data_IF_315731858709
#
_entry.id   IF_315731858709
#
_cell.length_a   1.000
_cell.length_b   1.000
_cell.length_c   1.000
_cell.angle_alpha   90.00
_cell.angle_beta   90.00
_cell.angle_gamma   90.00
#
_symmetry.space_group_name_H-M   'P 1'
#
loop_
_entity.id
_entity.type
_entity.pdbx_description
1 polymer ?
#
# COMPACT_ATOMS: atom_id res chain seq x y z
N UNK A 1 -31.00 -23.82 3.29
CA UNK A 1 -30.19 -22.83 2.72
C UNK A 1 -28.83 -22.85 3.86
N UNK A 2 -28.77 -24.34 4.76
CA UNK A 2 -27.34 -23.58 5.49
C UNK A 2 -25.99 -24.39 5.02
N UNK A 3 -26.19 -25.13 3.61
CA UNK A 3 -25.26 -26.23 3.28
C UNK A 3 -24.48 -25.00 2.65
N UNK A 4 -24.62 -23.72 1.54
CA UNK A 4 -24.10 -22.94 0.95
C UNK A 4 -23.03 -22.19 2.22
N UNK A 5 -23.39 -21.79 2.58
CA UNK A 5 -22.53 -21.02 3.64
C UNK A 5 -21.07 -21.54 3.67
N UNK A 6 -21.57 -22.74 4.24
CA UNK A 6 -20.19 -23.68 4.83
C UNK A 6 -19.37 -24.22 3.42
N UNK A 7 -19.50 -24.12 2.64
CA UNK A 7 -19.28 -24.59 1.43
C UNK A 7 -17.87 -23.25 0.96
N UNK A 8 -18.13 -22.05 1.22
CA UNK A 8 -17.84 -20.42 0.72
C UNK A 8 -16.76 -20.20 1.90
N UNK A 9 -17.23 -20.67 3.45
CA UNK A 9 -16.25 -20.41 4.24
C UNK A 9 -14.83 -20.86 4.15
N UNK A 10 -15.38 -22.84 3.28
CA UNK A 10 -14.24 -23.42 3.50
C UNK A 10 -13.11 -23.23 2.04
N UNK A 11 -13.93 -22.89 1.24
CA UNK A 11 -12.97 -22.19 -0.03
C UNK A 11 -12.03 -20.98 0.00
N UNK A 12 -12.88 -19.95 0.86
CA UNK A 12 -12.20 -19.15 1.52
C UNK A 12 -10.83 -19.10 2.22
N UNK A 13 -10.66 -20.13 3.02
CA UNK A 13 -9.85 -20.40 3.94
C UNK A 13 -8.72 -21.74 3.21
N UNK A 14 -9.18 -22.45 2.33
CA UNK A 14 -7.96 -22.54 0.97
C UNK A 14 -7.82 -22.04 0.01
N UNK A 15 -7.78 -21.16 -0.18
CA UNK A 15 -7.90 -19.38 -1.03
C UNK A 15 -6.32 -18.98 -0.64
N UNK A 16 -6.76 -18.95 0.95
CA UNK A 16 -6.00 -17.62 1.38
C UNK A 16 -4.92 -18.86 1.96
N UNK A 17 -4.89 -19.69 1.99
CA UNK A 17 -3.81 -20.82 2.52
C UNK A 17 -2.93 -21.40 0.97
N UNK A 18 -3.26 -21.31 0.20
CA UNK A 18 -2.63 -21.31 -1.38
C UNK A 18 -1.93 -20.24 -1.74
N UNK A 19 -2.78 -18.99 -1.44
CA UNK A 19 -1.93 -17.73 -1.88
C UNK A 19 -0.42 -17.74 -0.85
N UNK A 20 -0.85 -17.74 0.52
CA UNK A 20 0.42 -17.92 1.68
C UNK A 20 1.97 -19.06 0.68
N UNK A 21 0.76 -20.32 0.91
CA UNK A 21 2.23 -21.43 -0.12
C UNK A 21 2.41 -21.30 -1.00
N UNK A 22 2.13 -20.24 -2.30
CA UNK A 22 2.56 -19.87 -3.44
C UNK A 22 3.69 -18.33 -2.95
N UNK A 23 3.02 -17.52 -2.37
CA UNK A 23 4.02 -16.75 -1.72
C UNK A 23 5.39 -17.01 -1.04
N UNK A 24 5.48 -17.73 -0.14
CA UNK A 24 6.61 -18.72 0.29
C UNK A 24 7.62 -19.20 -0.50
N UNK A 25 6.87 -19.94 -1.88
CA UNK A 25 7.81 -20.68 -2.55
C UNK A 25 8.06 -19.30 -3.67
N UNK A 26 7.63 -18.32 -4.08
CA UNK A 26 8.31 -16.96 -4.89
C UNK A 26 9.88 -16.54 -3.79
N UNK A 27 9.61 -16.60 -3.05
CA UNK A 27 10.65 -16.10 -2.30
C UNK A 27 11.85 -17.15 -1.81
N UNK A 28 11.89 -18.66 -2.39
CA UNK A 28 12.85 -19.69 -2.08
C UNK A 28 13.51 -19.27 -3.58
N UNK A 29 13.79 -19.00 -4.48
CA UNK A 29 14.21 -19.09 -5.99
C UNK A 29 15.76 -18.05 -5.18
N UNK A 30 16.57 -19.18 -5.11
CA UNK A 30 18.26 -18.94 -4.87
C UNK A 30 18.86 -18.44 -6.48
N UNK A 31 18.73 -17.64 -6.83
CA UNK A 31 20.20 -16.94 -7.78
C UNK A 31 21.17 -16.46 -6.82
N UNK A 32 21.87 -17.56 -7.27
CA UNK A 32 23.34 -17.08 -7.07
C UNK A 32 23.80 -15.65 -7.51
N UNK A 33 23.99 -14.64 -7.09
CA UNK A 33 25.26 -13.42 -7.49
C UNK A 33 26.50 -13.76 -7.26
N UNK A 34 26.91 -14.20 -8.64
CA UNK A 34 28.07 -15.00 -8.50
C UNK A 34 29.16 -13.95 -8.65
N UNK A 35 29.67 -13.69 -6.91
CA UNK A 35 30.86 -12.72 -6.82
C UNK A 35 32.09 -13.39 -7.47
N UNK A 36 32.75 -13.17 -8.79
CA UNK A 36 33.84 -13.38 -9.17
C UNK A 36 34.77 -12.38 -8.29
N UNK A 37 34.96 -13.24 -6.99
CA UNK A 37 36.62 -13.35 -6.26
C UNK A 37 37.69 -13.44 -7.26
N UNK A 38 38.25 -12.16 -7.79
CA UNK A 38 39.52 -12.63 -9.14
C UNK A 38 40.15 -13.99 -8.70
N UNK A 39 39.91 -14.67 -9.47
CA UNK A 39 40.78 -16.36 -9.10
C UNK A 39 42.04 -15.77 -8.44
N UNK A 40 42.36 -16.91 -7.67
CA UNK A 40 44.15 -16.21 -7.08
C UNK A 40 44.91 -17.14 -8.52
N UNK A 41 44.24 -17.42 -9.38
CA UNK A 41 44.70 -17.20 -10.84
C UNK A 41 45.88 -16.42 -11.55
N UNK A 42 45.51 -15.26 -11.03
CA UNK A 42 46.73 -14.79 -11.76
C UNK A 42 47.55 -14.11 -11.01
N UNK A 43 47.86 -14.73 -9.97
CA UNK A 43 49.32 -13.95 -8.70
C UNK A 43 49.95 -15.75 -8.35
N UNK A 44 49.89 -16.60 -9.06
CA UNK A 44 50.66 -17.97 -8.70
C UNK A 44 52.34 -18.06 -8.59
N UNK A 45 53.22 -16.89 -8.32
CA UNK A 45 54.40 -16.85 -8.46
C UNK A 45 54.67 -15.46 -7.13
N UNK A 46 53.80 -15.87 -6.23
CA UNK A 46 54.59 -15.49 -4.52
C UNK A 46 55.88 -15.51 -4.12
N UNK A 47 56.65 -15.45 -5.14
CA UNK A 47 58.22 -15.77 -4.95
C UNK A 47 58.88 -14.80 -3.79
N UNK A 48 58.40 -13.41 -4.26
CA UNK A 48 59.66 -11.99 -3.72
C UNK A 48 58.64 -11.59 -2.40
N UNK A 49 58.68 -11.02 -1.31
CA UNK A 49 58.66 -9.59 -0.15
C UNK A 49 57.27 -8.62 -1.03
N UNK A 50 58.45 -7.83 -1.89
CA UNK A 50 57.14 -7.19 -2.64
C UNK A 50 55.88 -7.54 -3.81
N UNK A 51 56.04 -8.87 -4.58
CA UNK A 51 54.90 -9.36 -5.07
C UNK A 51 53.58 -9.50 -4.19
N UNK A 52 54.28 -10.21 -2.75
CA UNK A 52 53.14 -10.37 -1.54
C UNK A 52 52.49 -8.89 -0.85
N UNK A 53 52.82 -8.15 -0.68
CA UNK A 53 52.87 -6.81 -0.43
C UNK A 53 51.28 -6.20 -1.51
N UNK A 54 52.07 -6.44 -2.78
CA UNK A 54 50.83 -6.57 -4.32
C UNK A 54 49.79 -7.06 -3.66
N UNK A 55 49.96 -8.48 -3.44
CA UNK A 55 48.69 -8.95 -3.84
C UNK A 55 48.41 -9.09 -2.96
N UNK A 56 48.54 -8.78 -1.55
CA UNK A 56 47.74 -8.66 0.12
C UNK A 56 46.87 -7.08 -0.23
N UNK A 57 47.25 -5.73 -0.96
CA UNK A 57 46.76 -4.55 -1.64
C UNK A 57 45.84 -5.04 -1.88
N UNK A 58 46.03 -5.54 -3.04
CA UNK A 58 44.89 -5.80 -4.12
C UNK A 58 43.78 -6.73 -3.53
N UNK A 59 44.10 -7.11 -3.09
CA UNK A 59 42.77 -8.58 -2.11
C UNK A 59 41.93 -6.99 -0.76
N UNK A 60 43.07 -6.56 -0.18
CA UNK A 60 42.36 -5.35 0.55
C UNK A 60 41.70 -4.19 -0.05
N UNK A 61 42.12 -3.93 -1.65
CA UNK A 61 40.80 -3.11 -1.89
C UNK A 61 39.53 -3.86 -2.41
N UNK A 62 39.79 -5.26 -2.86
CA UNK A 62 38.82 -6.13 -3.42
C UNK A 62 37.68 -6.04 -2.37
N UNK A 63 38.20 -6.22 -1.06
CA UNK A 63 37.30 -6.65 0.09
C UNK A 63 36.70 -4.95 0.68
N UNK A 64 37.36 -4.28 0.11
CA UNK A 64 36.52 -2.81 0.29
C UNK A 64 35.66 -2.12 -0.38
N UNK A 65 35.57 -3.07 -1.62
CA UNK A 65 34.82 -2.51 -2.79
C UNK A 65 33.36 -3.50 -2.33
N UNK A 66 34.07 -4.71 -2.11
CA UNK A 66 33.17 -6.09 -1.62
C UNK A 66 31.91 -5.00 -0.73
N UNK A 67 32.50 -4.76 0.69
CA UNK A 67 32.11 -3.72 1.61
C UNK A 67 31.18 -2.84 1.35
N UNK A 68 31.59 -1.69 -0.01
CA UNK A 68 30.74 -0.66 -0.79
C UNK A 68 29.56 -1.11 -1.26
N UNK A 69 30.00 -2.35 -2.25
CA UNK A 69 28.55 -2.69 -2.57
C UNK A 69 27.49 -3.86 -1.96
N UNK A 70 28.33 -4.12 -0.47
CA UNK A 70 26.84 -4.59 0.69
C UNK A 70 26.55 -3.36 1.57
N UNK A 71 27.13 -2.35 1.99
CA UNK A 71 26.33 -1.17 2.00
C UNK A 71 25.33 -0.36 1.13
N UNK A 72 26.01 -0.19 -0.45
CA UNK A 72 25.04 0.49 -0.92
C UNK A 72 24.01 -0.45 -1.39
N UNK A 73 23.81 -1.86 -1.21
CA UNK A 73 22.53 -2.79 -1.39
C UNK A 73 21.65 -2.04 -0.33
N UNK A 74 21.81 -2.56 1.18
CA UNK A 74 21.22 -1.25 2.15
C UNK A 74 20.51 -0.61 1.90
N UNK A 75 21.20 0.76 1.15
CA UNK A 75 20.68 1.98 0.87
C UNK A 75 19.58 1.82 0.07
N UNK A 76 19.82 0.93 -1.14
CA UNK A 76 18.94 0.74 -2.54
C UNK A 76 17.88 0.33 -1.86
N UNK A 77 17.94 -0.93 -0.62
CA UNK A 77 16.74 -1.79 -0.89
C UNK A 77 15.94 -0.76 0.16
N UNK A 78 16.18 0.24 1.53
CA UNK A 78 15.74 1.53 1.88
C UNK A 78 15.34 2.49 1.09
N UNK A 79 15.82 3.02 0.35
CA UNK A 79 14.99 3.51 -0.90
C UNK A 79 13.81 2.92 -1.64
N UNK A 80 14.52 1.86 -2.15
CA UNK A 80 12.65 1.37 -2.96
C UNK A 80 11.73 1.05 -1.71
N UNK A 81 12.31 0.45 -0.54
CA UNK A 81 11.12 0.05 0.65
C UNK A 81 10.31 1.41 0.72
N UNK A 82 11.06 2.78 1.11
CA UNK A 82 10.56 3.95 1.72
C UNK A 82 9.45 4.43 0.11
N UNK A 83 9.93 4.75 -1.10
CA UNK A 83 9.11 4.99 -1.94
C UNK A 83 7.90 4.38 -2.12
N UNK A 84 7.84 2.94 -2.02
CA UNK A 84 6.75 1.85 -1.90
C UNK A 84 5.70 2.97 -0.96
N UNK A 85 6.45 2.86 0.26
CA UNK A 85 5.29 3.77 1.18
C UNK A 85 4.75 5.05 0.56
N UNK A 86 5.75 6.11 0.32
CA UNK A 86 4.94 7.04 0.14
C UNK A 86 3.65 7.31 -1.04
N UNK A 87 4.45 6.30 -2.29
CA UNK A 87 3.21 6.23 -3.25
C UNK A 87 1.88 6.05 -2.30
N UNK A 88 1.88 4.78 -1.51
CA UNK A 88 0.70 4.85 -0.62
C UNK A 88 0.08 6.33 0.36
N UNK A 89 1.53 6.72 0.78
CA UNK A 89 0.76 8.31 1.32
C UNK A 89 -0.02 9.28 0.97
N UNK A 90 0.80 9.47 -0.62
CA UNK A 90 0.11 10.33 -1.36
C UNK A 90 -1.31 10.33 -1.91
N UNK A 91 -2.08 9.39 -2.12
CA UNK A 91 -3.22 9.13 -2.15
C UNK A 91 -4.20 9.43 -1.12
N UNK A 92 -3.45 10.03 -0.01
CA UNK A 92 -4.24 10.25 1.39
C UNK A 92 -4.81 11.64 0.18
N UNK A 93 -4.40 12.37 -0.05
CA UNK A 93 -4.54 13.65 -0.68
C UNK A 93 -5.62 13.55 -1.75
N UNK A 94 -5.55 12.22 -2.00
CA UNK A 94 -6.65 12.36 -3.68
C UNK A 94 -8.14 12.23 -2.24
N UNK A 95 -8.10 11.34 -1.35
CA UNK A 95 -9.58 11.21 -0.76
C UNK A 95 -9.91 12.46 -0.43
N UNK A 96 -9.29 13.36 0.71
CA UNK A 96 -9.17 14.74 1.11
C UNK A 96 -10.03 15.45 -0.16
N UNK A 97 -9.20 15.70 -1.34
CA UNK A 97 -9.88 16.24 -2.60
C UNK A 97 -11.48 15.65 -2.87
N UNK A 98 -11.83 14.60 -2.32
CA UNK A 98 -12.55 14.02 -2.85
C UNK A 98 -14.01 14.02 -1.79
N UNK A 99 -13.43 14.40 -0.45
CA UNK A 99 -14.41 14.76 0.32
C UNK A 99 -14.53 16.31 0.06
N UNK A 100 -13.70 17.06 -0.51
CA UNK A 100 -14.39 18.67 -0.41
C UNK A 100 -15.33 18.63 -2.30
N UNK A 101 -14.90 17.95 -2.70
CA UNK A 101 -15.61 17.95 -4.13
C UNK A 101 -17.19 17.66 -3.67
N UNK A 102 -17.48 16.71 -2.77
CA UNK A 102 -18.58 16.09 -2.05
C UNK A 102 -19.17 17.15 -1.46
N UNK A 103 -18.73 17.85 -0.81
CA UNK A 103 -19.30 19.32 0.09
C UNK A 103 -19.26 20.38 -1.45
N UNK A 104 -18.79 20.73 -1.73
CA UNK A 104 -19.05 21.25 -3.34
C UNK A 104 -20.20 20.93 -3.88
N UNK A 105 -20.36 19.52 -3.63
CA UNK A 105 -21.77 19.66 -4.45
C UNK A 105 -22.82 19.61 -3.49
N UNK A 106 -23.06 19.33 -2.51
CA UNK A 106 -23.96 19.44 -1.22
C UNK A 106 -24.39 20.89 -0.97
N UNK A 107 -23.45 21.83 -0.48
CA UNK A 107 -23.36 23.28 -0.18
C UNK A 107 -24.30 23.89 -1.14
N UNK A 108 -24.25 23.76 -2.34
CA UNK A 108 -25.30 24.48 -3.45
C UNK A 108 -26.95 23.96 -3.35
N UNK A 109 -26.71 22.62 -3.02
CA UNK A 109 -28.40 22.50 -2.77
C UNK A 109 -28.89 23.08 -1.61
N UNK A 110 -28.24 23.10 -0.40
CA UNK A 110 -28.76 23.86 1.01
C UNK A 110 -29.61 24.90 0.67
N UNK A 111 -29.00 25.99 -0.75
CA UNK A 111 -29.43 27.12 -0.95
C UNK A 111 -30.54 26.97 -2.14
N UNK A 112 -31.25 25.87 -2.22
CA UNK A 112 -32.67 25.91 -3.04
C UNK A 112 -33.61 25.50 -2.57
N UNK A 113 -33.27 25.49 -1.64
CA UNK A 113 -34.74 25.44 -0.56
C UNK A 113 -35.02 24.59 0.71
N UNK A 114 -36.10 24.82 1.59
CA UNK A 114 -35.94 24.21 2.74
C UNK A 114 -35.83 22.49 3.14
N UNK A 115 -36.70 22.04 1.99
CA UNK A 115 -36.79 20.58 1.96
C UNK A 115 -34.87 20.12 1.44
N UNK A 116 -34.35 20.83 0.82
CA UNK A 116 -32.96 20.60 0.09
C UNK A 116 -32.06 20.62 1.44
N UNK A 117 -32.18 21.52 2.30
CA UNK A 117 -31.53 22.27 3.33
C UNK A 117 -32.20 21.26 4.86
N UNK A 118 -32.85 20.61 4.63
CA UNK A 118 -32.99 19.93 5.97
C UNK A 118 -32.04 18.39 5.39
N UNK A 119 -32.45 17.92 4.16
CA UNK A 119 -31.95 16.34 3.43
C UNK A 119 -30.58 16.32 3.75
N UNK A 120 -29.88 17.40 3.24
CA UNK A 120 -28.66 17.29 3.74
C UNK A 120 -27.76 17.99 4.86
N UNK A 121 -28.21 18.91 5.52
CA UNK A 121 -28.56 18.59 7.03
C UNK A 121 -28.13 16.89 7.90
N UNK A 122 -29.80 16.60 7.35
CA UNK A 122 -29.64 15.11 8.07
C UNK A 122 -29.15 14.30 7.85
N UNK A 123 -28.46 14.05 6.24
CA UNK A 123 -27.44 13.05 6.27
C UNK A 123 -25.72 13.34 5.83
N UNK A 124 -25.40 14.63 6.08
CA UNK A 124 -24.27 15.41 5.96
C UNK A 124 -23.09 14.75 6.97
N UNK A 125 -23.82 14.37 8.29
CA UNK A 125 -23.19 14.25 9.30
C UNK A 125 -22.57 12.77 9.48
N UNK A 126 -22.74 12.29 8.75
CA UNK A 126 -22.45 11.02 8.41
C UNK A 126 -20.97 10.68 7.69
N UNK A 127 -20.68 11.79 6.68
CA UNK A 127 -19.49 11.69 5.62
C UNK A 127 -18.14 11.73 7.33
N UNK A 128 -17.21 10.91 6.43
CA UNK A 128 -16.15 10.85 7.85
C UNK A 128 -15.11 12.35 7.79
N UNK A 129 -15.12 12.85 8.61
CA UNK A 129 -14.03 14.25 9.08
C UNK A 129 -13.02 13.42 8.87
N UNK A 130 -12.27 14.75 7.46
CA UNK A 130 -11.22 14.70 6.49
C UNK A 130 -9.77 14.59 7.19
N UNK A 131 -9.92 15.14 8.78
CA UNK A 131 -8.60 15.56 9.77
C UNK A 131 -8.69 14.06 10.33
N UNK A 132 -9.92 12.86 10.87
CA UNK A 132 -9.73 11.77 11.12
C UNK A 132 -9.45 10.63 10.20
N UNK A 133 -10.02 11.09 9.10
CA UNK A 133 -8.97 9.68 7.69
C UNK A 133 -7.97 10.23 7.23
N UNK A 134 -7.56 11.60 7.27
CA UNK A 134 -5.73 11.35 7.49
C UNK A 134 -5.25 10.89 8.76
N UNK A 135 -5.86 11.13 9.85
CA UNK A 135 -4.83 10.06 11.09
C UNK A 135 -4.80 9.30 10.69
N UNK A 136 -6.26 8.31 10.53
CA UNK A 136 -5.96 6.65 10.42
C UNK A 136 -5.36 6.32 8.93
N UNK A 137 -4.82 7.09 7.95
CA UNK A 137 -4.36 6.63 6.49
C UNK A 137 -2.79 6.64 7.30
N UNK A 138 -2.57 7.96 8.18
CA UNK A 138 -0.95 7.92 8.07
C UNK A 138 -0.94 7.02 9.54
N UNK A 139 -1.63 6.45 9.83
CA UNK A 139 -1.59 4.84 11.18
C UNK A 139 -1.01 4.33 9.97
N UNK A 140 -1.52 3.71 9.11
CA UNK A 140 -1.37 2.79 8.16
C UNK A 140 0.14 2.82 7.66
N UNK A 141 0.62 3.92 7.09
CA UNK A 141 1.54 4.26 6.13
C UNK A 141 2.86 4.02 7.73
N UNK A 142 2.87 4.61 8.88
CA UNK A 142 3.52 4.65 10.06
C UNK A 142 3.79 3.23 10.52
N UNK A 143 2.94 2.21 10.43
CA UNK A 143 3.39 1.22 10.64
C UNK A 143 4.68 -0.12 9.81
N UNK A 144 4.17 0.19 8.23
CA UNK A 144 5.01 0.37 7.45
C UNK A 144 6.90 0.92 7.80
N UNK A 145 6.58 1.89 8.12
CA UNK A 145 7.97 2.77 8.62
C UNK A 145 8.53 2.15 9.47
N UNK A 146 7.78 2.39 10.60
CA UNK A 146 8.56 1.41 11.87
C UNK A 146 9.34 -0.26 11.81
N UNK A 147 8.33 -0.72 10.86
CA UNK A 147 9.25 -2.34 10.66
C UNK A 147 10.41 -2.17 9.95
N UNK A 148 11.16 -1.01 9.52
CA UNK A 148 12.25 -1.60 8.40
C UNK A 148 13.20 -1.92 9.14
N UNK A 149 13.68 -1.07 10.11
CA UNK A 149 14.80 -1.83 11.11
C UNK A 149 14.58 -3.15 11.09
N UNK A 150 13.43 -3.93 11.53
CA UNK A 150 13.30 -5.15 12.08
C UNK A 150 14.08 -6.09 10.61
N UNK A 151 13.66 -5.68 9.48
CA UNK A 151 14.15 -6.41 8.33
C UNK A 151 15.06 -6.09 8.25
N UNK A 152 16.19 -5.45 8.10
CA UNK A 152 17.60 -5.24 8.10
C UNK A 152 18.77 -5.27 8.91
N UNK A 153 18.26 -5.37 10.50
CA UNK A 153 19.03 -5.37 11.30
C UNK A 153 20.36 -6.49 10.99
N UNK A 154 19.59 -7.50 10.93
CA UNK A 154 20.54 -9.03 10.48
C UNK A 154 22.15 -8.56 8.97
N UNK A 155 21.09 -7.96 8.08
CA UNK A 155 22.01 -7.76 6.88
C UNK A 155 23.16 -6.33 7.30
N UNK A 156 22.97 -5.53 8.36
CA UNK A 156 23.59 -4.46 8.53
C UNK A 156 24.34 -5.23 9.92
N UNK A 157 24.14 -5.96 10.42
CA UNK A 157 25.13 -6.75 11.57
C UNK A 157 26.50 -7.50 10.39
N UNK A 158 25.60 -7.76 10.07
CA UNK A 158 26.58 -8.87 8.81
C UNK A 158 27.57 -8.26 7.95
N UNK A 159 27.60 -7.20 7.67
CA UNK A 159 28.37 -5.88 6.76
C UNK A 159 29.07 -5.29 7.98
N UNK A 160 28.64 -4.90 9.01
CA UNK A 160 29.79 -4.23 9.91
C UNK A 160 30.57 -5.08 10.67
N UNK A 161 30.56 -6.77 11.06
CA UNK A 161 31.04 -7.73 11.34
C UNK A 161 32.35 -7.68 10.19
N UNK A 162 31.79 -7.77 8.92
CA UNK A 162 32.74 -7.60 7.89
C UNK A 162 33.72 -6.81 7.78
N UNK A 163 33.38 -5.50 8.22
CA UNK A 163 34.13 -4.61 7.88
C UNK A 163 35.36 -4.48 8.82
N UNK A 164 34.71 -4.89 9.97
CA UNK A 164 35.64 -4.95 11.56
C UNK A 164 36.22 -6.04 11.35
N UNK A 165 36.13 -7.35 10.74
CA UNK A 165 36.92 -8.48 10.83
C UNK A 165 38.58 -7.63 9.62
N UNK A 166 38.11 -7.17 8.35
CA UNK A 166 39.30 -6.86 7.83
C UNK A 166 39.92 -5.75 8.75
N UNK A 167 39.31 -4.86 9.08
CA UNK A 167 40.35 -3.20 9.74
C UNK A 167 40.67 -4.03 11.16
N UNK A 168 40.76 -5.14 11.93
CA UNK A 168 40.80 -5.85 13.26
C UNK A 168 42.14 -7.18 12.56
N UNK A 169 41.26 -8.16 12.30
CA UNK A 169 41.72 -9.43 12.22
C UNK A 169 42.76 -9.89 10.66
N UNK A 170 42.14 -9.19 9.92
CA UNK A 170 42.88 -9.26 8.89
C UNK A 170 44.41 -8.18 9.07
N UNK A 171 44.02 -6.97 9.00
CA UNK A 171 45.10 -6.29 9.90
C UNK A 171 46.08 -6.31 10.43
N UNK A 172 45.50 -7.41 11.75
CA UNK A 172 46.22 -7.96 12.84
C UNK A 172 47.33 -9.01 12.17
N UNK A 173 46.46 -9.92 10.99
CA UNK A 173 47.33 -11.04 10.94
C UNK A 173 48.60 -10.75 9.83
N UNK A 174 48.33 -9.81 8.97
CA UNK A 174 49.02 -9.38 7.92
C UNK A 174 50.58 -8.46 8.87
N UNK A 175 49.89 -7.63 10.20
CA UNK A 175 50.81 -7.16 10.61
C UNK A 175 51.77 -7.91 11.12
N UNK A 176 51.59 -8.96 12.02
CA UNK A 176 52.24 -10.52 12.77
C UNK A 176 53.23 -11.38 11.84
N UNK A 177 52.65 -11.56 10.03
CA UNK A 177 53.27 -11.81 9.48
C UNK A 177 54.78 -11.16 9.21
N UNK A 178 54.58 -9.68 9.10
CA UNK A 178 55.66 -8.16 8.44
C UNK A 178 56.61 -8.63 9.60
N UNK A 179 55.96 -8.68 11.02
CA UNK A 179 56.96 -8.74 12.60
C UNK A 179 57.69 -10.11 12.43
N UNK A 180 56.76 -11.22 11.81
CA UNK A 180 57.51 -12.18 12.70
C UNK A 180 58.90 -12.95 11.17
N UNK A 181 58.30 -12.06 10.12
CA UNK A 181 59.66 -12.10 9.11
C UNK A 181 60.18 -10.86 8.28
N UNK A 182 60.53 -10.07 9.64
CA UNK A 182 61.06 -8.60 9.41
C UNK A 182 62.61 -8.50 8.91
N UNK A 183 62.96 -10.02 9.44
CA UNK A 183 64.93 -9.83 8.01
C UNK A 183 64.71 -10.42 7.10
N UNK A 184 63.54 -10.55 6.38
CA UNK A 184 63.10 -11.01 4.88
C UNK A 184 63.94 -11.98 4.20
N UNK A 185 65.00 -13.12 5.04
CA UNK A 185 66.00 -13.67 4.63
C UNK A 185 64.89 -15.19 4.08
N UNK A 186 63.83 -14.98 4.48
CA UNK A 186 62.80 -16.19 4.27
C UNK A 186 62.06 -15.33 3.67
N UNK A 187 62.42 -15.30 2.36
CA UNK A 187 60.68 -14.50 1.68
C UNK A 187 59.85 -15.56 0.90
N UNK A 188 60.32 -17.02 1.06
CA UNK A 188 58.77 -17.81 1.29
C UNK A 188 58.33 -17.71 2.05
N UNK A 189 58.49 -17.84 3.26
CA UNK A 189 57.96 -17.97 4.57
C UNK A 189 56.83 -16.59 4.91
N UNK A 190 57.53 -15.50 4.39
CA UNK A 190 56.63 -14.27 4.17
C UNK A 190 55.74 -14.33 3.13
N UNK A 191 55.98 -14.90 1.91
CA UNK A 191 55.01 -15.13 1.58
C UNK A 191 53.68 -15.75 1.31
N UNK A 192 54.18 -17.08 2.20
CA UNK A 192 53.19 -18.16 2.03
C UNK A 192 52.28 -17.69 3.83
N UNK A 193 52.62 -16.38 4.27
CA UNK A 193 52.18 -16.03 5.30
C UNK A 193 50.88 -15.27 5.16
N UNK A 194 51.29 -14.42 3.96
CA UNK A 194 50.53 -13.35 3.59
C UNK A 194 49.55 -13.79 2.76
N UNK A 195 49.92 -15.26 1.99
CA UNK A 195 48.78 -15.90 1.03
C UNK A 195 47.70 -16.54 2.08
N UNK A 196 48.46 -17.01 3.17
CA UNK A 196 47.20 -17.65 4.22
C UNK A 196 46.36 -16.51 5.05
N UNK A 197 47.03 -15.60 5.04
CA UNK A 197 45.78 -14.36 5.98
C UNK A 197 44.96 -14.25 4.73
N UNK A 198 45.21 -13.98 3.59
CA UNK A 198 44.38 -13.19 2.05
C UNK A 198 43.14 -14.29 2.14
N UNK A 199 43.88 -16.00 1.72
CA UNK A 199 42.99 -16.86 1.68
C UNK A 199 41.91 -16.87 2.97
N UNK A 200 41.98 -17.06 4.25
CA UNK A 200 41.22 -16.86 5.31
C UNK A 200 40.12 -15.72 5.07
N UNK A 201 40.90 -14.30 4.82
CA UNK A 201 40.01 -13.50 4.33
C UNK A 201 38.94 -13.56 3.00
N UNK A 202 39.48 -14.21 2.33
CA UNK A 202 38.77 -14.27 1.11
C UNK A 202 37.35 -15.13 1.42
N UNK A 203 37.58 -16.48 2.17
CA UNK A 203 37.17 -17.35 2.43
C UNK A 203 35.81 -16.95 3.75
N UNK A 204 36.03 -15.86 4.47
CA UNK A 204 35.63 -15.02 5.47
C UNK A 204 34.35 -14.07 4.40
N UNK A 205 35.04 -13.57 3.89
CA UNK A 205 34.60 -12.36 2.74
C UNK A 205 32.99 -13.03 1.89
N UNK A 206 33.68 -14.46 1.41
CA UNK A 206 32.52 -15.58 0.83
C UNK A 206 31.52 -15.90 1.47
N UNK A 207 31.44 -16.67 2.65
CA UNK A 207 30.41 -16.98 3.90
C UNK A 207 29.90 -16.09 4.21
N UNK A 208 30.25 -14.32 4.98
CA UNK A 208 29.26 -13.46 5.16
C UNK A 208 28.82 -12.93 4.57
N UNK A 209 29.37 -12.68 2.96
CA UNK A 209 28.51 -12.24 1.12
C UNK A 209 27.04 -13.14 1.32
N UNK A 210 27.15 -14.32 1.57
CA UNK A 210 26.46 -15.71 1.50
C UNK A 210 25.08 -15.34 2.36
N UNK A 211 26.00 -15.02 3.34
CA UNK A 211 24.61 -14.89 4.85
C UNK A 211 23.97 -13.36 4.60
N UNK A 212 24.92 -12.35 4.20
CA UNK A 212 24.14 -11.13 3.52
C UNK A 212 22.74 -11.32 2.68
N UNK A 213 23.44 -12.45 1.36
CA UNK A 213 22.31 -12.50 0.39
C UNK A 213 21.16 -13.20 0.51
N UNK A 214 21.39 -13.78 1.94
CA UNK A 214 19.94 -14.98 2.36
C UNK A 214 19.74 -13.54 3.35
N UNK A 215 20.05 -12.86 4.17
CA UNK A 215 19.38 -11.92 4.64
C UNK A 215 18.64 -11.17 4.02
N UNK A 216 19.29 -10.10 3.21
CA UNK A 216 18.38 -9.26 1.87
C UNK A 216 17.55 -10.06 1.45
N UNK A 217 17.47 -10.94 1.15
CA UNK A 217 16.34 -11.84 0.02
C UNK A 217 14.99 -12.21 1.32
N UNK A 218 15.19 -12.65 2.47
CA UNK A 218 14.47 -12.99 3.15
C UNK A 218 13.75 -10.93 3.82
N UNK A 219 14.32 -9.88 3.87
CA UNK A 219 14.50 -8.69 3.96
C UNK A 219 13.31 -8.41 2.81
N UNK A 220 13.57 -9.00 2.19
CA UNK A 220 12.53 -8.54 0.47
C UNK A 220 11.56 -9.35 0.56
N UNK A 221 10.94 -10.35 1.26
CA UNK A 221 10.01 -10.95 1.39
C UNK A 221 9.37 -10.71 2.85
N UNK A 222 9.83 -9.97 3.77
CA UNK A 222 9.29 -9.45 4.52
C UNK A 222 8.55 -8.08 4.67
N UNK A 223 9.86 -7.14 3.65
CA UNK A 223 9.06 -6.25 3.25
C UNK A 223 7.72 -5.66 2.74
N UNK A 224 7.90 -6.90 1.17
CA UNK A 224 6.78 -7.19 0.28
C UNK A 224 5.71 -7.67 1.03
N UNK A 225 5.23 -8.23 1.99
CA UNK A 225 4.32 -8.48 2.78
C UNK A 225 4.08 -7.74 3.81
N UNK A 226 4.73 -6.76 4.24
CA UNK A 226 4.37 -5.42 4.93
C UNK A 226 3.92 -4.01 4.34
N UNK A 227 4.57 -4.26 3.53
CA UNK A 227 3.63 -3.12 1.98
C UNK A 227 2.34 -3.75 1.44
N UNK A 228 2.09 -4.77 1.45
CA UNK A 228 0.70 -5.59 1.31
C UNK A 228 -0.01 -5.35 2.33
N UNK A 229 0.00 -5.75 3.66
CA UNK A 229 -0.73 -4.91 5.02
C UNK A 229 -0.56 -3.44 4.62
N UNK A 230 0.01 -2.68 4.59
CA UNK A 230 -0.28 -1.13 4.21
C UNK A 230 -1.02 -0.92 3.20
N UNK A 231 -0.94 -1.22 2.52
CA UNK A 231 -1.69 -1.56 1.11
C UNK A 231 -3.42 -1.77 1.54
N UNK A 232 -3.46 -3.00 2.03
CA UNK A 232 -4.68 -3.51 2.88
C UNK A 232 -5.31 -2.84 3.74
N UNK A 233 -4.89 -2.23 4.73
CA UNK A 233 -4.92 -0.44 5.89
C UNK A 233 -5.83 0.57 4.93
N UNK A 234 -4.69 0.77 3.51
CA UNK A 234 -5.26 2.25 2.85
C UNK A 234 -6.45 1.66 2.88
N UNK A 235 -6.54 0.90 1.76
CA UNK A 235 -7.58 0.47 0.64
C UNK A 235 -8.95 0.17 1.80
N UNK A 236 -8.38 -0.37 2.71
CA UNK A 236 -10.37 -0.43 3.82
C UNK A 236 -10.77 1.47 4.02
N UNK A 237 -9.58 2.15 4.30
CA UNK A 237 -10.42 2.86 4.26
C UNK A 237 -10.86 3.54 3.09
N UNK A 238 -10.23 3.37 2.27
CA UNK A 238 -10.71 4.23 1.10
C UNK A 238 -11.86 3.68 0.73
N UNK A 239 -12.31 2.49 0.42
CA UNK A 239 -13.58 1.56 0.09
C UNK A 239 -14.17 2.18 0.75
N UNK A 240 -14.31 2.14 2.23
CA UNK A 240 -15.60 3.00 2.66
C UNK A 240 -16.12 4.22 2.74
N UNK A 241 -14.74 4.94 2.73
CA UNK A 241 -14.91 6.43 2.59
C UNK A 241 -16.33 6.54 0.88
N UNK A 242 -15.59 5.77 0.32
CA UNK A 242 -16.55 5.87 -1.24
C UNK A 242 -17.97 5.23 -0.97
N UNK A 243 -17.68 4.09 -0.28
CA UNK A 243 -19.01 3.93 -0.10
C UNK A 243 -19.92 4.77 0.95
N UNK A 244 -19.33 5.05 1.95
CA UNK A 244 -20.05 5.91 2.73
C UNK A 244 -20.84 7.58 2.01
N UNK A 245 -19.62 8.07 1.29
CA UNK A 245 -20.04 9.36 0.13
C UNK A 245 -21.24 8.82 -0.58
N UNK A 246 -21.03 7.16 -1.60
CA UNK A 246 -22.33 7.09 -1.99
C UNK A 246 -23.22 6.91 -1.24
N UNK A 247 -23.71 6.48 -0.32
CA UNK A 247 -24.69 6.39 0.50
C UNK A 247 -25.24 7.50 0.72
N UNK A 248 -24.21 8.56 1.18
CA UNK A 248 -24.98 10.20 2.11
C UNK A 248 -25.47 10.71 0.30
N UNK A 249 -25.13 10.64 -0.47
CA UNK A 249 -25.29 11.08 -1.58
C UNK A 249 -26.66 10.42 -2.18
N UNK A 250 -26.90 9.24 -2.21
CA UNK A 250 -28.32 8.17 -2.30
C UNK A 250 -28.96 8.71 -1.49
N UNK A 251 -28.82 8.99 -0.04
CA UNK A 251 -29.91 9.25 0.58
C UNK A 251 -30.44 10.92 0.39
N UNK A 252 -29.39 11.60 0.62
CA UNK A 252 -30.09 13.04 0.04
C UNK A 252 -30.56 13.14 -1.18
N UNK A 253 -30.16 11.96 -2.20
CA UNK A 253 -31.22 12.61 -3.79
C UNK A 253 -32.77 12.12 -3.53
N UNK A 254 -32.46 11.08 -2.62
CA UNK A 254 -34.00 10.02 -2.08
C UNK A 254 -35.23 11.22 -1.12
N UNK A 255 -34.82 11.29 -0.48
CA UNK A 255 -34.66 12.52 0.49
C UNK A 255 -35.69 13.89 -0.24
N UNK A 256 -34.86 14.61 -1.26
CA UNK A 256 -35.24 15.33 -2.06
C UNK A 256 -36.28 15.01 -2.74
N UNK A 257 -36.17 13.76 -3.58
CA UNK A 257 -36.90 13.38 -4.20
C UNK A 257 -38.55 12.70 -3.80
N UNK A 258 -38.57 13.07 -2.38
CA UNK A 258 -39.56 13.10 -1.68
C UNK A 258 -39.68 11.59 -1.37
N UNK A 259 -38.95 10.81 -1.15
CA UNK A 259 -39.24 9.07 -1.00
C UNK A 259 -39.38 8.78 0.46
N UNK A 260 -38.49 9.71 1.40
CA UNK A 260 -38.09 9.47 2.87
C UNK A 260 -39.69 10.16 3.53
N UNK A 261 -40.68 10.81 2.84
CA UNK A 261 -41.65 11.72 3.24
C UNK A 261 -42.60 10.88 3.06
N UNK A 262 -43.21 9.51 1.81
CA UNK A 262 -44.30 9.11 1.77
C UNK A 262 -44.22 8.20 2.79
N UNK A 263 -45.21 8.12 3.54
CA UNK A 263 -45.92 6.58 4.32
C UNK A 263 -45.95 5.42 3.64
N UNK A 264 -45.28 4.39 3.54
CA UNK A 264 -46.07 3.04 3.35
C UNK A 264 -47.30 3.28 2.79
N UNK A 265 -47.54 3.34 1.70
CA UNK A 265 -49.18 2.61 1.48
C UNK A 265 -49.09 1.22 1.75
N UNK A 266 -49.62 0.88 3.01
CA UNK A 266 -50.14 -0.39 3.07
C UNK A 266 -50.62 -1.54 2.35
N UNK A 267 -49.77 -2.76 2.19
CA UNK A 267 -49.93 -3.85 1.47
C UNK A 267 -50.07 -3.56 -0.13
N UNK A 268 -48.59 -3.02 -0.74
CA UNK A 268 -47.71 -3.85 -1.58
C UNK A 268 -46.95 -3.99 -1.67
N UNK A 269 -46.92 -5.29 -1.28
CA UNK A 269 -45.02 -5.55 -1.49
C UNK A 269 -44.81 -6.04 -3.58
N UNK A 270 -43.66 -5.53 -3.65
CA UNK A 270 -43.38 -5.07 -5.08
C UNK A 270 -43.39 -4.31 -5.49
N UNK A 271 -42.26 -3.16 -5.89
CA UNK A 271 -41.76 -2.07 -6.26
C UNK A 271 -42.65 -0.91 -6.77
N UNK A 272 -42.64 0.20 -5.51
CA UNK A 272 -41.90 1.07 -5.88
C UNK A 272 -41.79 2.29 -4.50
N UNK A 273 -40.74 2.40 -3.86
CA UNK A 273 -40.41 3.82 -3.02
C UNK A 273 -40.56 4.69 -3.82
N UNK A 274 -41.43 5.81 -3.22
CA UNK A 274 -41.75 7.10 -3.49
C UNK A 274 -42.82 7.70 -4.48
N UNK A 275 -44.31 7.11 -4.67
CA UNK A 275 -44.95 6.97 -5.83
C UNK A 275 -46.33 7.28 -4.87
N UNK A 276 -46.89 8.28 -5.00
CA UNK A 276 -48.21 8.67 -4.39
C UNK A 276 -49.14 6.94 -5.32
N UNK A 277 -49.80 5.96 -4.22
CA UNK A 277 -50.19 5.54 -5.14
C UNK A 277 -51.49 5.89 -6.22
N UNK A 278 -52.20 7.29 -5.50
CA UNK A 278 -52.76 7.94 -6.99
C UNK A 278 -51.91 8.67 -7.57
N UNK A 279 -52.34 8.69 -8.77
CA UNK A 279 -51.72 9.64 -9.83
C UNK A 279 -52.63 10.35 -10.63
N UNK A 280 -52.63 11.26 -10.74
CA UNK A 280 -53.60 12.58 -11.58
C UNK A 280 -52.35 13.13 -13.20
N UNK A 281 -52.44 12.18 -13.54
CA UNK A 281 -51.76 13.60 -14.77
C UNK A 281 -52.90 14.50 -15.58
N UNK A 282 -52.54 15.69 -15.94
CA UNK A 282 -53.14 17.02 -15.98
C UNK A 282 -52.80 17.64 -17.44
N UNK A 283 -53.21 17.28 -18.26
CA UNK A 283 -52.86 17.79 -19.53
C UNK A 283 -53.11 18.76 -19.72
N UNK A 284 -52.31 20.22 -19.51
CA UNK A 284 -52.50 21.65 -19.99
C UNK A 284 -53.32 21.89 -21.09
N UNK A 285 -53.17 20.96 -22.28
CA UNK A 285 -53.51 21.33 -23.24
C UNK A 285 -55.16 20.72 -23.79
N UNK A 286 -55.46 20.37 -22.78
CA UNK A 286 -56.61 19.21 -22.67
C UNK A 286 -57.82 20.44 -21.53
N UNK A 287 -57.17 21.30 -21.00
CA UNK A 287 -58.01 22.30 -20.54
C UNK A 287 -58.35 23.98 -20.68
N UNK A 288 -60.01 24.22 -20.87
CA UNK A 288 -59.83 25.11 -21.34
C UNK A 288 -59.09 26.65 -20.85
N UNK A 289 -58.30 27.19 -21.42
CA UNK A 289 -57.17 28.01 -21.35
C UNK A 289 -57.58 29.54 -21.11
N UNK A 290 -58.63 29.87 -21.84
CA UNK A 290 -59.72 31.10 -21.27
C UNK A 290 -59.73 31.49 -20.05
N UNK A 291 -59.72 30.33 -19.20
CA UNK A 291 -60.30 30.70 -17.61
C UNK A 291 -58.76 30.58 -16.67
N UNK A 292 -58.58 31.94 -16.10
CA UNK A 292 -57.53 32.23 -14.95
C UNK A 292 -57.45 31.08 -14.13
N UNK A 293 -58.40 30.02 -13.96
CA UNK A 293 -58.69 29.81 -13.06
C UNK A 293 -58.81 28.30 -13.17
N UNK A 294 -57.90 27.38 -12.92
CA UNK A 294 -57.90 25.48 -13.03
C UNK A 294 -58.94 25.30 -12.31
N UNK A 295 -59.90 23.80 -12.44
CA UNK A 295 -60.89 23.40 -11.15
C UNK A 295 -59.82 22.88 -10.33
N UNK A 296 -60.33 22.08 -9.34
CA UNK A 296 -59.17 21.86 -8.30
C UNK A 296 -59.06 20.53 -8.10
N UNK A 297 -58.10 20.42 -8.26
CA UNK A 297 -57.64 18.45 -8.64
C UNK A 297 -57.99 17.54 -7.35
N UNK A 298 -58.50 18.49 -6.23
CA UNK A 298 -58.21 18.23 -4.86
C UNK A 298 -60.21 18.06 -4.91
N UNK A 299 -60.79 17.84 -5.72
CA UNK A 299 -62.24 18.72 -4.92
C UNK A 299 -63.12 16.71 -5.11
N UNK A 300 -63.64 16.09 -4.20
CA UNK A 300 -63.93 15.20 -3.98
C UNK A 300 -62.79 13.99 -3.91
N UNK A 301 -61.83 14.14 -3.42
CA UNK A 301 -61.24 13.11 -2.49
C UNK A 301 -61.13 13.17 -1.49
N UNK A 302 -61.75 11.73 -1.13
CA UNK A 302 -62.44 11.59 0.46
C UNK A 302 -60.96 11.40 1.21
N UNK A 303 -61.45 11.80 2.55
CA UNK A 303 -60.52 11.47 3.77
C UNK A 303 -60.16 10.64 3.92
N UNK A 304 -59.57 9.51 3.38
CA UNK A 304 -59.33 8.05 2.55
C UNK A 304 -58.35 7.79 1.71
N UNK A 305 -58.09 8.77 1.37
CA UNK A 305 -56.99 9.09 -0.43
C UNK A 305 -55.78 9.38 0.77
N UNK A 306 -54.52 8.55 0.85
CA UNK A 306 -53.21 8.79 1.58
C UNK A 306 -52.45 9.45 1.22
N UNK A 307 -52.23 9.63 -0.45
CA UNK A 307 -51.47 11.19 -1.01
C UNK A 307 -51.80 10.49 -2.37
N UNK A 308 -51.99 12.15 -3.16
CA UNK A 308 -52.15 12.29 -4.41
C UNK A 308 -51.06 12.96 -4.79
N UNK A 309 -50.45 12.65 -6.12
CA UNK A 309 -49.15 13.08 -6.98
C UNK A 309 -50.26 13.83 -8.40
N UNK A 310 -50.35 15.50 -8.73
CA UNK A 310 -50.22 15.90 -9.68
C UNK A 310 -49.08 15.68 -10.67
N UNK A 311 -49.49 15.48 -11.81
CA UNK A 311 -48.41 15.66 -12.74
C UNK A 311 -49.10 16.64 -13.78
N UNK A 312 -48.42 17.85 -14.26
CA UNK A 312 -48.60 18.93 -15.06
C UNK A 312 -48.08 18.13 -16.65
N UNK A 313 -48.31 18.26 -17.11
CA UNK A 313 -47.87 17.80 -18.76
C UNK A 313 -48.63 18.83 -19.91
N UNK A 314 -47.36 19.70 -19.70
CA UNK A 314 -47.43 20.78 -21.02
C UNK A 314 -47.39 19.78 -22.68
N UNK A 315 -47.71 20.15 -23.44
CA UNK A 315 -47.03 19.99 -24.90
C UNK A 315 -46.25 20.80 -25.13
N UNK A 316 -45.04 19.91 -25.40
CA UNK A 316 -43.72 20.48 -25.43
C UNK A 316 -43.14 21.00 -24.10
N UNK A 317 -41.71 20.28 -23.66
CA UNK A 317 -40.49 21.02 -24.17
C UNK A 317 -39.66 19.94 -24.06
N UNK A 318 -39.31 19.51 -25.04
CA UNK A 318 -38.00 18.42 -24.75
C UNK A 318 -36.42 19.00 -25.12
N UNK A 319 -35.91 19.46 -23.21
CA UNK A 319 -34.76 20.00 -23.40
C UNK A 319 -34.47 19.60 -21.74
#
# INVERSE_FOLDING_TARGET
VSNSLALKIKMQTRRNKLTVLLLVLSCAYSVQGEITILPDVLYYNLTTTSRADLFHMHHLRQFGINVKELEQSLVDFKDKYHARLDVIGYNIELLETKLEEVDNKLNPLMLLGDINDYCVNKHRAKLPQIAQLTIKMKECTLKGTNSYNGFVSGAEATVRNLKNYYTSNFATAVNECKKKHANQLAERNYTQCISTAVTNAATKTYADTNVFQNQMKTAECNAAMKIREVFDCYNLQVFSTFNTIGEVMGLVENCIAGQEFCPSCGDDTVLTKGRCPYHLSWHLADSDMTSEKINNPFKGIAKTTPCLQVNFITKGIAV
#
